data_IF_248485652144
#
_entry.id   IF_248485652144
#
_cell.length_a   1.000
_cell.length_b   1.000
_cell.length_c   1.000
_cell.angle_alpha   90.00
_cell.angle_beta   90.00
_cell.angle_gamma   90.00
#
_symmetry.space_group_name_H-M   'P 1'
#
loop_
_entity.id
_entity.type
_entity.pdbx_description
1 polymer ?
#
# COMPACT_ATOMS: atom_id res chain seq x y z
N UNK A 1 1.24 -18.42 5.40
CA UNK A 1 0.34 -17.66 4.80
C UNK A 1 1.17 -17.19 4.05
N UNK A 2 0.86 -17.50 2.64
CA UNK A 2 1.31 -17.36 0.66
C UNK A 2 1.80 -15.57 0.91
N UNK A 3 0.60 -15.08 0.64
CA UNK A 3 0.66 -13.43 0.00
C UNK A 3 -0.88 -12.93 1.23
N UNK A 4 -0.28 -11.55 1.40
CA UNK A 4 -1.39 -10.56 1.82
C UNK A 4 -1.50 -9.39 1.10
N UNK A 5 -2.44 -9.17 1.13
CA UNK A 5 -3.66 -8.21 0.31
C UNK A 5 -3.06 -6.99 1.51
N UNK A 6 -1.94 -5.79 1.24
CA UNK A 6 -2.49 -4.93 2.12
C UNK A 6 -3.01 -3.11 1.49
N UNK A 7 -4.74 -3.41 1.72
CA UNK A 7 -5.17 -2.10 1.83
C UNK A 7 -4.69 -1.07 2.43
N UNK A 8 -4.23 -0.08 1.91
CA UNK A 8 -4.21 1.21 2.62
C UNK A 8 -5.86 2.44 3.01
N UNK A 9 -6.18 2.14 1.87
CA UNK A 9 -7.83 3.10 2.23
C UNK A 9 -8.71 2.99 0.62
N UNK A 10 -9.71 3.51 1.05
CA UNK A 10 -10.42 2.97 -0.73
C UNK A 10 -10.69 4.25 -1.78
N UNK A 11 -10.14 5.20 -1.54
CA UNK A 11 -10.19 6.09 -2.47
C UNK A 11 -8.93 6.39 -3.62
N UNK A 12 -9.18 6.51 -4.67
CA UNK A 12 -8.66 6.23 -5.87
C UNK A 12 -8.79 7.43 -7.03
N UNK A 13 -7.84 8.14 -7.49
CA UNK A 13 -7.73 8.91 -8.87
C UNK A 13 -8.84 8.86 -9.79
N UNK A 14 -8.58 7.53 -9.91
CA UNK A 14 -9.23 6.53 -11.13
C UNK A 14 -10.76 6.21 -10.88
N UNK A 15 -11.21 6.59 -12.16
CA UNK A 15 -12.70 6.35 -12.00
C UNK A 15 -13.54 5.26 -12.81
N UNK A 16 -12.89 4.14 -12.56
CA UNK A 16 -13.13 2.55 -13.67
C UNK A 16 -14.27 2.65 -13.51
N UNK A 17 -14.90 2.02 -14.82
CA UNK A 17 -16.81 2.01 -14.94
C UNK A 17 -16.62 0.31 -14.13
N UNK A 18 -15.61 -0.57 -13.96
CA UNK A 18 -16.15 -1.89 -13.08
C UNK A 18 -15.75 -1.75 -11.11
N UNK A 19 -15.15 -0.18 -10.80
CA UNK A 19 -14.73 -0.29 -9.54
C UNK A 19 -15.58 1.07 -9.17
N UNK A 20 -15.80 0.97 -7.70
CA UNK A 20 -16.89 2.06 -7.07
C UNK A 20 -15.62 2.42 -5.91
N UNK A 21 -14.54 2.08 -5.46
CA UNK A 21 -13.89 2.24 -4.27
C UNK A 21 -13.52 4.04 -4.55
N UNK A 22 -13.44 4.76 -5.66
CA UNK A 22 -13.17 6.13 -5.78
C UNK A 22 -14.34 7.18 -4.96
N UNK A 23 -15.66 6.24 -5.10
CA UNK A 23 -16.87 6.76 -4.52
C UNK A 23 -16.73 6.80 -2.75
N UNK A 24 -15.79 6.40 -2.31
CA UNK A 24 -16.09 5.97 -0.96
C UNK A 24 -14.66 7.46 -0.43
N UNK A 25 -15.16 7.69 0.86
CA UNK A 25 -14.50 8.71 1.39
C UNK A 25 -12.90 8.72 1.87
N UNK A 26 -11.87 9.68 1.64
CA UNK A 26 -10.84 9.08 2.16
C UNK A 26 -10.88 8.91 3.91
N UNK A 27 -10.54 8.08 4.55
CA UNK A 27 -10.05 7.95 5.86
C UNK A 27 -8.95 8.43 6.10
N UNK A 28 -8.94 9.43 7.05
CA UNK A 28 -7.54 9.73 7.65
C UNK A 28 -6.89 9.18 8.71
N UNK A 29 -6.35 8.23 8.52
CA UNK A 29 -5.58 7.27 9.81
C UNK A 29 -3.99 7.76 9.34
N UNK A 30 -3.80 8.02 10.90
CA UNK A 30 -2.14 8.41 10.62
C UNK A 30 -1.01 6.91 10.42
N UNK A 31 -0.07 7.62 9.90
CA UNK A 31 1.15 6.30 9.23
C UNK A 31 1.20 5.17 10.74
N UNK A 32 0.99 5.80 12.01
CA UNK A 32 1.32 5.08 12.76
C UNK A 32 0.37 3.76 12.94
N UNK A 33 -0.66 3.88 12.71
CA UNK A 33 -1.80 2.80 12.70
C UNK A 33 -1.28 1.88 11.56
N UNK A 34 -0.60 2.16 10.13
CA UNK A 34 -0.20 1.62 9.24
C UNK A 34 0.97 0.55 9.53
N UNK A 35 1.61 1.13 10.23
CA UNK A 35 2.57 0.53 10.61
C UNK A 35 2.42 -0.42 12.15
N UNK A 36 1.91 -0.27 12.61
CA UNK A 36 1.16 -1.11 13.91
C UNK A 36 0.48 -2.77 12.87
N UNK A 37 -0.17 -2.14 12.41
CA UNK A 37 -1.00 -3.17 11.76
C UNK A 37 0.10 -3.66 10.64
N UNK A 38 0.57 -3.40 9.72
CA UNK A 38 2.01 -3.77 9.04
C UNK A 38 2.98 -4.76 9.74
N UNK A 39 3.19 -4.48 11.11
CA UNK A 39 3.88 -5.08 12.27
C UNK A 39 3.33 -6.67 12.50
N UNK A 40 2.19 -6.15 12.49
CA UNK A 40 1.03 -7.09 13.26
C UNK A 40 1.19 -8.54 11.89
N UNK A 41 0.86 -7.68 10.82
CA UNK A 41 1.21 -9.14 9.90
C UNK A 41 2.55 -9.86 9.41
N UNK A 42 3.78 -8.46 9.51
CA UNK A 42 4.91 -9.23 9.45
C UNK A 42 5.18 -10.56 10.39
N UNK A 43 4.74 -10.14 11.67
CA UNK A 43 4.97 -11.27 12.50
C UNK A 43 4.42 -12.87 12.66
N UNK A 44 3.62 -12.77 11.67
CA UNK A 44 2.42 -13.82 10.93
C UNK A 44 4.01 -14.68 9.68
N UNK A 45 5.00 -14.22 9.59
CA UNK A 45 5.81 -14.85 8.33
C UNK A 45 5.42 -14.96 7.36
N UNK A 46 4.38 -14.04 6.09
CA UNK A 46 3.84 -14.36 4.84
C UNK A 46 5.20 -14.31 4.04
N UNK A 47 4.67 -14.74 3.10
CA UNK A 47 6.06 -15.17 1.99
C UNK A 47 5.99 -13.86 0.73
N UNK A 48 4.73 -12.88 0.86
CA UNK A 48 4.81 -12.26 0.26
C UNK A 48 3.69 -10.76 0.74
N UNK A 49 3.33 -9.58 0.32
CA UNK A 49 3.17 -8.37 0.90
C UNK A 49 2.92 -7.31 -0.02
N UNK A 50 1.84 -7.24 -0.63
CA UNK A 50 0.99 -6.72 -1.80
C UNK A 50 0.09 -5.55 -1.19
N UNK A 51 0.71 -4.33 -1.89
CA UNK A 51 0.18 -3.11 -0.65
C UNK A 51 -0.95 -2.52 -2.22
N UNK A 52 -2.26 -2.44 -1.73
CA UNK A 52 -3.42 -1.87 -2.76
C UNK A 52 -4.13 -1.53 -1.93
N UNK A 53 -5.65 -0.91 -2.50
CA UNK A 53 -6.36 -0.16 -1.89
C UNK A 53 -7.40 0.78 -2.95
N UNK A 54 -7.50 1.78 -2.91
CA UNK A 54 -7.84 2.55 -4.46
C UNK A 54 -6.72 2.98 -4.76
N UNK A 55 -6.07 4.73 -4.73
CA UNK A 55 -4.71 4.50 -6.08
C UNK A 55 -3.54 4.33 -4.53
N UNK A 56 -3.14 3.48 -4.45
CA UNK A 56 -1.43 3.54 -3.34
C UNK A 56 -0.61 4.80 -3.30
N UNK A 57 -0.21 5.10 -5.10
CA UNK A 57 0.83 6.02 -5.01
C UNK A 57 0.48 7.43 -5.02
N UNK A 58 -0.36 7.29 -3.89
CA UNK A 58 -1.82 8.98 -3.58
C UNK A 58 -1.00 8.52 -2.40
N UNK A 59 -0.73 7.72 -1.26
CA UNK A 59 -0.51 7.59 0.04
C UNK A 59 1.36 8.35 -0.06
N UNK A 60 1.42 9.26 0.67
CA UNK A 60 2.57 9.58 0.12
C UNK A 60 3.95 8.96 1.48
N UNK A 61 3.58 8.31 2.32
CA UNK A 61 3.82 7.20 3.13
C UNK A 61 4.54 6.22 2.76
N UNK A 62 3.47 5.93 1.50
CA UNK A 62 3.85 4.23 1.17
C UNK A 62 5.88 3.69 1.04
N UNK A 63 6.60 4.40 0.48
CA UNK A 63 7.97 4.25 0.78
C UNK A 63 8.34 3.47 1.86
N UNK A 64 7.70 3.80 2.97
CA UNK A 64 8.13 3.35 4.16
C UNK A 64 7.75 2.53 4.77
N UNK A 65 6.31 2.22 4.55
CA UNK A 65 5.14 0.91 4.87
C UNK A 65 6.38 -0.22 3.71
N UNK A 66 7.08 0.20 2.49
CA UNK A 66 7.32 -0.55 1.13
C UNK A 66 8.73 -0.97 2.29
N UNK A 67 9.60 -0.23 2.66
CA UNK A 67 10.83 -0.61 3.09
C UNK A 67 10.93 -0.95 4.39
N UNK A 68 9.96 -1.40 5.41
CA UNK A 68 9.49 -2.13 6.49
C UNK A 68 9.56 -3.61 6.35
N UNK A 69 8.33 -3.89 5.16
CA UNK A 69 7.87 -4.95 4.72
C UNK A 69 9.41 -5.80 4.10
N UNK A 70 9.73 -5.18 3.18
CA UNK A 70 10.89 -5.28 2.72
C UNK A 70 12.72 -5.81 3.50
N UNK A 71 12.87 -5.04 4.78
CA UNK A 71 13.74 -5.11 6.04
C UNK A 71 13.59 -6.47 6.40
N UNK A 72 12.20 -7.32 6.17
CA UNK A 72 11.57 -8.12 7.07
C UNK A 72 11.64 -9.25 6.12
N UNK A 73 12.57 -9.58 5.01
CA UNK A 73 12.68 -10.46 3.85
C UNK A 73 11.31 -10.92 3.35
N UNK A 74 10.46 -10.02 3.41
CA UNK A 74 9.30 -10.11 2.46
C UNK A 74 8.81 -9.31 1.30
N UNK A 75 8.46 -10.90 0.07
CA UNK A 75 8.60 -9.94 -1.27
C UNK A 75 7.64 -9.31 -0.91
N UNK A 76 7.56 -7.92 -1.57
CA UNK A 76 7.14 -6.54 -2.15
C UNK A 76 6.44 -6.56 -2.93
N UNK A 77 5.27 -6.18 -3.44
CA UNK A 77 4.84 -5.66 -4.46
C UNK A 77 3.64 -4.33 -4.52
N UNK A 78 3.32 -3.80 -5.40
CA UNK A 78 2.09 -3.00 -5.25
C UNK A 78 1.41 -3.06 -6.23
N UNK A 79 0.23 -2.74 -6.30
CA UNK A 79 -0.89 -2.89 -7.29
C UNK A 79 -1.62 -1.56 -7.47
N UNK A 80 -1.09 -0.50 -8.90
CA UNK A 80 -1.44 0.60 -9.17
C UNK A 80 -1.61 0.85 -10.08
N UNK A 81 -2.92 1.80 -10.72
CA UNK A 81 -2.82 2.14 -11.99
C UNK A 81 -2.01 2.66 -12.79
N UNK A 82 -0.51 2.97 -12.02
CA UNK A 82 0.14 3.70 -12.94
C UNK A 82 0.18 5.38 -13.26
N UNK A 83 -0.92 6.06 -12.91
CA UNK A 83 -1.21 7.14 -14.01
C UNK A 83 -0.40 8.00 -13.20
N UNK A 84 0.32 8.21 -11.58
CA UNK A 84 1.10 9.16 -11.36
C UNK A 84 2.43 8.22 -10.70
N UNK A 85 2.98 7.19 -11.54
CA UNK A 85 4.19 6.97 -11.52
C UNK A 85 5.02 7.51 -12.33
N UNK A 86 6.22 8.23 -12.00
CA UNK A 86 7.09 9.07 -12.28
C UNK A 86 8.39 8.52 -11.27
N UNK A 87 9.63 9.13 -12.39
CA UNK A 87 10.60 9.29 -11.96
C UNK A 87 10.56 9.69 -10.48
N UNK A 88 10.42 8.85 -9.42
CA UNK A 88 10.92 9.70 -8.17
C UNK A 88 11.78 9.99 -7.73
N UNK A 89 11.97 10.67 -6.54
CA UNK A 89 13.65 11.13 -6.18
C UNK A 89 14.10 9.54 -5.69
N UNK A 90 15.78 9.55 -6.15
CA UNK A 90 16.06 8.24 -5.72
C UNK A 90 16.10 8.09 -3.91
N UNK A 91 16.19 7.13 -3.32
CA UNK A 91 15.95 6.83 -1.91
C UNK A 91 17.62 6.94 -2.38
N UNK A 92 18.21 7.28 -1.49
CA UNK A 92 20.02 7.27 -1.07
C UNK A 92 20.37 5.39 -0.69
#
# INVERSE_FOLDING_TARGET
>A
MELVYFGLFDNCNARCNMCECWLAPRGDLPLAHYRNVLSAVLSLRPRAVRFTGGEPLIFAELPELVSQAAAEGVRVSVISNGRILGPGKSVP
#
